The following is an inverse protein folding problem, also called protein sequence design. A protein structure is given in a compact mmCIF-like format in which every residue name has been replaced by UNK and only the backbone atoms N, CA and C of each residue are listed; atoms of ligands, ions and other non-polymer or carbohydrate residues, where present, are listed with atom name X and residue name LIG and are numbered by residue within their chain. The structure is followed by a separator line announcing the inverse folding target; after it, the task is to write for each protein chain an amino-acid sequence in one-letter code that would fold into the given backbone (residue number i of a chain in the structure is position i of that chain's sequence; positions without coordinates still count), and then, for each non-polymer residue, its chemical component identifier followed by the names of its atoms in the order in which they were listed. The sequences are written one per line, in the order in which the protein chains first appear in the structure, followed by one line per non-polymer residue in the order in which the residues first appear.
data_IF_197172262993
#
_entry.id   IF_197172262993
#
_cell.length_a   1.000
_cell.length_b   1.000
_cell.length_c   1.000
_cell.angle_alpha   90.00
_cell.angle_beta   90.00
_cell.angle_gamma   90.00
#
_symmetry.space_group_name_H-M   'P 1'
#
loop_
_entity.id
_entity.type
_entity.pdbx_description
1 polymer ?
#
# COMPACT_ATOMS: atom_id res chain seq x y z
N UNK A 1 -6.47 8.65 10.27
CA UNK A 1 -5.63 8.46 9.56
C UNK A 1 -4.80 7.11 10.26
N UNK A 2 -4.50 5.96 9.53
CA UNK A 2 -3.60 5.02 10.33
C UNK A 2 -1.76 5.41 9.87
N UNK A 3 -0.91 5.91 10.57
CA UNK A 3 -0.05 6.40 10.48
C UNK A 3 1.03 4.89 10.22
N UNK A 4 1.69 4.97 9.10
CA UNK A 4 2.78 3.78 9.10
C UNK A 4 3.72 4.16 10.30
N UNK A 5 3.63 2.39 11.12
CA UNK A 5 5.07 2.81 11.41
C UNK A 5 6.10 2.11 11.25
N UNK A 6 7.60 2.22 11.83
CA UNK A 6 8.60 1.57 11.23
C UNK A 6 8.56 -0.29 11.26
N UNK A 7 7.87 -0.42 12.15
CA UNK A 7 7.51 -2.01 11.76
C UNK A 7 6.45 -2.77 11.70
N UNK A 8 5.47 -1.84 11.03
CA UNK A 8 4.27 -2.21 10.11
C UNK A 8 4.59 -2.38 9.16
N UNK A 9 4.41 -3.53 8.20
CA UNK A 9 4.45 -4.23 6.87
C UNK A 9 3.77 -2.91 5.89
N UNK A 10 4.32 -2.75 4.63
CA UNK A 10 3.40 -2.03 3.65
C UNK A 10 1.89 -2.40 3.55
N UNK A 11 2.27 -3.32 3.34
CA UNK A 11 0.65 -3.81 3.38
C UNK A 11 -0.31 -3.92 4.65
N UNK A 12 0.37 -4.76 5.64
CA UNK A 12 -0.66 -4.16 6.83
C UNK A 12 -1.18 -2.77 6.81
N UNK A 13 0.01 -1.66 6.78
CA UNK A 13 -0.14 -0.39 6.38
C UNK A 13 -1.29 0.08 5.17
N UNK A 14 -1.73 -0.75 4.24
CA UNK A 14 -2.15 -0.39 2.98
C UNK A 14 -3.89 -1.01 3.73
N UNK A 15 -4.10 -2.08 4.31
CA UNK A 15 -4.83 -2.78 5.16
C UNK A 15 -5.88 -1.96 6.26
N UNK A 16 -5.07 -0.84 6.94
CA UNK A 16 -5.35 -0.39 7.75
C UNK A 16 -6.28 0.45 7.65
N UNK A 17 -5.64 1.57 5.93
CA UNK A 17 -6.41 2.47 5.62
C UNK A 17 -7.43 1.94 4.63
N UNK A 18 -7.31 1.04 4.25
CA UNK A 18 -8.65 0.81 3.33
C UNK A 18 -9.78 0.08 4.42
N UNK A 19 -9.32 0.13 5.54
CA UNK A 19 -10.37 -0.61 6.82
C UNK A 19 -10.91 0.78 7.43
N UNK A 20 -9.85 1.66 7.88
CA UNK A 20 -9.97 3.22 8.12
C UNK A 20 -10.93 4.02 6.97
N UNK A 21 -10.83 3.79 6.00
CA UNK A 21 -11.61 4.30 4.65
C UNK A 21 -13.11 4.19 4.69
N UNK A 22 -13.44 2.58 4.60
CA UNK A 22 -14.30 2.47 4.97
C UNK A 22 -14.87 2.63 6.24
N UNK A 23 -14.46 2.20 7.24
CA UNK A 23 -15.51 2.70 8.45
C UNK A 23 -15.69 4.49 8.97
N UNK A 24 -14.91 5.11 8.11
CA UNK A 24 -15.21 6.70 8.10
C UNK A 24 -15.77 6.75 6.86
N UNK A 25 -16.41 6.05 5.89
CA UNK A 25 -17.13 6.86 4.98
C UNK A 25 -16.46 7.47 3.31
N UNK A 26 -15.02 7.58 3.44
CA UNK A 26 -14.13 7.79 2.83
C UNK A 26 -15.06 7.54 0.93
N UNK A 27 -15.18 8.47 0.33
CA UNK A 27 -15.32 8.27 -0.93
C UNK A 27 -13.89 7.50 -1.73
N UNK A 28 -14.10 6.61 -2.72
CA UNK A 28 -13.22 5.95 -3.34
C UNK A 28 -12.25 6.44 -4.21
N UNK A 29 -12.48 8.12 -4.61
CA UNK A 29 -11.77 9.09 -5.42
C UNK A 29 -11.08 9.53 -5.02
N UNK A 30 -11.15 9.94 -3.45
CA UNK A 30 -10.11 10.17 -2.77
C UNK A 30 -9.13 8.92 -1.81
N UNK A 31 -9.49 7.98 -2.37
CA UNK A 31 -8.53 6.92 -1.31
C UNK A 31 -6.93 7.17 -2.27
N UNK A 32 -6.76 8.11 -3.01
CA UNK A 32 -5.18 7.71 -3.99
C UNK A 32 -4.64 9.00 -3.25
N UNK A 33 -5.23 9.71 -3.57
CA UNK A 33 -5.22 11.52 -2.83
C UNK A 33 -4.32 11.14 -0.83
N UNK A 34 -5.01 10.56 -0.01
CA UNK A 34 -4.72 10.05 1.06
C UNK A 34 -3.80 9.37 1.04
N UNK A 35 -4.13 7.68 0.45
CA UNK A 35 -2.84 6.97 0.84
C UNK A 35 -1.49 7.71 0.40
N UNK A 36 -1.17 8.48 -0.23
CA UNK A 36 -0.21 8.58 -0.73
C UNK A 36 0.47 9.69 0.34
N UNK A 37 -0.19 10.50 1.04
CA UNK A 37 0.37 11.36 1.88
C UNK A 37 1.22 10.78 3.37
N UNK A 38 0.95 9.81 4.29
CA UNK A 38 1.78 9.16 5.30
C UNK A 38 3.20 8.38 4.57
N UNK A 39 2.77 7.76 3.43
CA UNK A 39 3.88 7.35 2.71
C UNK A 39 4.85 7.89 2.12
N UNK A 40 5.24 9.28 2.28
CA UNK A 40 5.88 10.17 1.69
C UNK A 40 7.36 10.46 2.79
N UNK A 41 7.72 9.67 3.01
CA UNK A 41 8.74 9.27 2.93
C UNK A 41 9.95 8.14 2.30
N UNK A 42 10.66 8.77 1.21
CA UNK A 42 11.14 8.03 -0.29
C UNK A 42 9.96 6.61 -0.76
N UNK A 43 9.50 7.05 -1.66
CA UNK A 43 9.53 7.42 -3.14
C UNK A 43 8.63 8.67 -3.30
N UNK A 44 8.84 9.80 -3.10
CA UNK A 44 8.61 11.12 -4.17
C UNK A 44 8.72 10.64 -5.54
N UNK A 45 9.98 10.34 -6.35
CA UNK A 45 10.16 10.04 -7.56
C UNK A 45 9.17 9.05 -8.38
N UNK A 46 8.94 7.95 -7.52
CA UNK A 46 7.42 6.96 -8.27
C UNK A 46 6.34 7.37 -8.35
N UNK A 47 6.00 8.37 -7.07
CA UNK A 47 4.50 9.05 -7.68
C UNK A 47 5.07 9.99 -8.22
N UNK A 48 6.06 10.57 -8.37
CA UNK A 48 5.87 11.55 -9.88
C UNK A 48 5.91 11.11 -11.27
N UNK A 49 6.87 9.73 -11.24
CA UNK A 49 6.23 8.71 -12.34
C UNK A 49 4.89 8.43 -12.78
N UNK A 50 4.20 8.28 -11.68
CA UNK A 50 2.34 8.28 -12.18
C UNK A 50 1.83 9.18 -13.16
N UNK A 51 1.34 9.17 -14.41
CA UNK A 51 0.52 10.21 -14.96
C UNK A 51 -0.70 10.65 -13.79
N UNK A 52 -1.08 12.36 -14.56
CA UNK A 52 -1.95 12.68 -13.28
C UNK A 52 -3.28 11.50 -13.62
N UNK A 53 -3.84 11.28 -14.39
CA UNK A 53 -4.68 10.02 -14.62
C UNK A 53 -4.45 8.62 -13.63
N UNK A 54 -3.61 7.97 -13.53
CA UNK A 54 -3.35 7.16 -12.71
C UNK A 54 -2.59 7.32 -11.22
N UNK A 55 -2.39 9.12 -10.93
CA UNK A 55 -2.63 9.21 -9.14
C UNK A 55 -3.90 9.11 -9.31
N UNK A 56 -5.25 9.42 -9.70
CA UNK A 56 -6.34 9.75 -9.31
C UNK A 56 -6.93 7.94 -9.17
N UNK A 57 -6.64 6.92 -9.87
CA UNK A 57 -6.77 5.77 -9.42
C UNK A 57 -6.32 4.89 -8.10
N UNK A 58 -7.00 4.73 -7.30
CA UNK A 58 -6.19 4.06 -5.91
C UNK A 58 -5.60 2.97 -6.51
N UNK A 59 -6.15 1.69 -6.87
CA UNK A 59 -5.48 0.56 -7.16
C UNK A 59 -4.77 0.41 -8.10
N UNK A 60 -4.45 1.91 -8.96
CA UNK A 60 -2.84 2.32 -10.04
C UNK A 60 -2.10 2.53 -8.77
N UNK A 61 -2.20 3.10 -8.03
CA UNK A 61 -1.14 3.92 -6.68
C UNK A 61 -0.94 2.68 -5.75
N UNK A 62 -2.26 2.14 -5.40
CA UNK A 62 -1.33 0.75 -4.14
C UNK A 62 -0.62 -0.14 -4.89
N UNK A 63 -0.82 -0.44 -6.56
CA UNK A 63 -0.06 -1.37 -7.40
C UNK A 63 1.16 -1.15 -7.54
N UNK A 64 1.33 0.34 -7.79
CA UNK A 64 3.00 1.09 -7.77
C UNK A 64 3.61 1.51 -6.34
N UNK A 65 2.94 1.63 -5.28
CA UNK A 65 3.69 1.47 -4.04
C UNK A 65 4.08 0.02 -3.52
N UNK A 66 3.71 -1.02 -4.09
CA UNK A 66 3.71 -2.23 -3.57
C UNK A 66 4.63 -2.98 -4.72
N UNK A 67 4.90 -2.66 -5.67
CA UNK A 67 5.53 -2.99 -6.62
C UNK A 67 6.93 -1.94 -6.42
N UNK A 68 6.90 -1.06 -6.08
CA UNK A 68 8.28 -0.61 -5.54
C UNK A 68 8.75 -0.51 -4.49
N UNK A 69 8.00 -1.31 -3.21
CA UNK A 69 8.81 -1.86 -2.13
C UNK A 69 9.08 -3.76 -1.96
N UNK A 70 8.30 -3.98 -3.69
CA UNK A 70 8.68 -5.25 -3.99
C UNK A 70 10.14 -5.14 -5.16
N UNK A 71 10.63 -4.31 -5.49
CA UNK A 71 11.83 -4.10 -5.85
C UNK A 71 13.34 -4.03 -4.80
N UNK A 72 12.20 -4.47 -3.91
CA UNK A 72 13.34 -5.08 -2.33
C UNK A 72 13.06 -6.74 -2.26
N UNK A 73 12.92 -7.67 -3.13
CA UNK A 73 12.22 -8.59 -3.14
C UNK A 73 12.29 -9.71 -1.95
N UNK A 74 13.11 -9.39 -0.91
CA UNK A 74 13.35 -10.07 0.50
C UNK A 74 12.09 -9.84 0.83
N UNK A 75 10.96 -9.21 1.30
CA UNK A 75 9.88 -8.76 2.02
C UNK A 75 8.74 -9.94 1.31
N UNK A 76 8.30 -9.75 0.18
CA UNK A 76 7.03 -10.35 -0.23
C UNK A 76 7.30 -11.93 -0.38
N UNK A 77 8.15 -12.21 -0.66
CA UNK A 77 8.81 -13.72 -0.68
C UNK A 77 8.63 -15.02 0.70
N UNK A 78 8.78 -13.67 1.62
CA UNK A 78 8.68 -14.28 3.21
C UNK A 78 7.40 -14.31 3.65
N UNK A 79 6.62 -13.09 3.28
CA UNK A 79 5.00 -13.17 3.71
C UNK A 79 4.21 -13.81 3.01
N UNK A 80 4.34 -14.04 1.53
CA UNK A 80 3.33 -14.56 0.90
C UNK A 80 3.83 -16.16 0.71
N UNK A 81 4.69 -16.35 0.92
CA UNK A 81 4.71 -17.90 1.59
C UNK A 81 4.63 -18.43 2.83
N UNK A 82 5.06 -17.81 3.75
CA UNK A 82 5.02 -18.41 5.04
C UNK A 82 3.12 -18.35 5.60
N UNK A 83 2.38 -17.91 4.67
CA UNK A 83 0.69 -18.16 4.46
C UNK A 83 0.05 -18.82 3.69
N UNK A 84 1.53 -19.53 3.23
CA UNK A 84 0.60 -20.54 2.24
C UNK A 84 2.02 -22.06 2.44
N UNK A 85 1.84 -22.43 4.38
CA UNK A 85 2.24 -23.92 4.27
C UNK A 85 0.85 -24.09 4.64
N UNK A 86 0.34 -25.18 3.46
CA UNK A 86 -0.68 -25.84 3.93
C UNK A 86 -0.86 -26.78 5.72
N UNK A 87 -1.44 -26.32 6.45
CA UNK A 87 -2.29 -27.49 6.96
C UNK A 87 -2.42 -29.26 6.88
N UNK A 88 -0.67 -29.25 7.17
CA UNK A 88 -0.12 -31.19 6.95
C UNK A 88 -0.50 -31.53 8.15
N UNK A 89 -2.02 -32.94 8.28
CA UNK A 89 -2.23 -33.40 8.93
C UNK A 89 -3.23 -33.37 10.23
#
# INVERSE_FOLDING_TARGET
MPKMTRDDGLEAYIEAFEHHALMTGLEKEYWASQLGAPIIGKPQATYRALTRDEARNYERVKAAILYWFEINPDYYRKQFWAKKAPDEK
#
